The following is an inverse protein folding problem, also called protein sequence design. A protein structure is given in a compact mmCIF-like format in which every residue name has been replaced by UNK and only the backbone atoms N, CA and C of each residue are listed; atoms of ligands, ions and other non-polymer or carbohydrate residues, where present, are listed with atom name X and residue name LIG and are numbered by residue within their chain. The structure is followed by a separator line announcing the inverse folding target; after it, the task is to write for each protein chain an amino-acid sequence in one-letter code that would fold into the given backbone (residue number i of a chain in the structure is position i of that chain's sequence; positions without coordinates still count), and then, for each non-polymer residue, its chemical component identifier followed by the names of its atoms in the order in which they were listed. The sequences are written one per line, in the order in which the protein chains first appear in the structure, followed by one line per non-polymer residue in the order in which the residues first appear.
data_IF_085819964755
#
_entry.id   IF_085819964755
#
_cell.length_a   1.000
_cell.length_b   1.000
_cell.length_c   1.000
_cell.angle_alpha   90.00
_cell.angle_beta   90.00
_cell.angle_gamma   90.00
#
_symmetry.space_group_name_H-M   'P 1'
#
loop_
_entity.id
_entity.type
_entity.pdbx_description
1 polymer ?
#
# COMPACT_ATOMS: atom_id res chain seq x y z
N UNK A 1 -15.89 4.50 23.36
CA UNK A 1 -15.60 3.00 23.60
C UNK A 1 -14.40 3.21 22.71
N UNK A 2 -13.33 2.63 23.60
CA UNK A 2 -12.03 2.61 23.11
C UNK A 2 -11.83 1.04 22.15
N UNK A 3 -11.83 0.81 21.04
CA UNK A 3 -11.22 -0.17 19.86
C UNK A 3 -10.03 -0.59 20.70
N UNK A 4 -10.45 -1.87 21.98
CA UNK A 4 -8.97 -2.50 22.14
C UNK A 4 -8.66 -2.65 20.27
N UNK A 5 -7.12 -2.53 20.12
CA UNK A 5 -6.63 -3.13 19.32
C UNK A 5 -6.58 -4.69 19.32
N UNK A 6 -6.72 -5.58 18.52
CA UNK A 6 -6.43 -6.67 18.89
C UNK A 6 -5.05 -7.11 19.13
N UNK A 7 -4.51 -7.66 20.12
CA UNK A 7 -3.03 -8.15 20.39
C UNK A 7 -2.23 -9.02 19.20
N UNK A 8 -2.21 -8.12 18.49
CA UNK A 8 -1.43 -8.83 17.31
C UNK A 8 0.15 -9.92 17.14
N UNK A 9 -0.32 -11.06 16.73
CA UNK A 9 1.23 -11.94 16.54
C UNK A 9 2.19 -10.87 15.90
N UNK A 10 3.52 -10.52 17.36
CA UNK A 10 4.45 -9.44 17.10
C UNK A 10 5.13 -10.15 16.19
N UNK A 11 5.74 -10.93 15.60
CA UNK A 11 6.20 -11.76 14.51
C UNK A 11 5.75 -12.34 12.90
N UNK A 12 4.31 -11.80 12.73
CA UNK A 12 3.48 -12.09 11.14
C UNK A 12 4.69 -11.20 9.79
N UNK A 13 5.19 -11.90 9.44
CA UNK A 13 6.26 -11.16 8.45
C UNK A 13 4.60 -10.19 7.72
N UNK A 14 4.12 -11.08 6.93
CA UNK A 14 2.83 -10.38 6.46
C UNK A 14 2.54 -9.42 6.90
N UNK A 15 2.11 -9.15 7.89
CA UNK A 15 1.66 -8.43 9.21
C UNK A 15 3.16 -6.98 9.05
N UNK A 16 3.97 -6.93 9.27
CA UNK A 16 5.32 -6.33 9.09
C UNK A 16 4.94 -5.80 7.71
N UNK A 17 4.96 -6.36 6.80
CA UNK A 17 5.18 -5.46 4.98
C UNK A 17 3.78 -4.80 5.18
N UNK A 18 2.36 -5.21 5.73
CA UNK A 18 1.49 -4.77 5.39
C UNK A 18 1.93 -3.20 6.28
N UNK A 19 2.29 -2.97 7.65
CA UNK A 19 2.82 -1.54 8.19
C UNK A 19 3.98 -1.26 7.60
N UNK A 20 4.69 -1.47 6.90
CA UNK A 20 5.69 -1.18 6.55
C UNK A 20 4.60 -0.07 4.91
N UNK A 21 3.78 -1.01 4.52
CA UNK A 21 3.05 -0.72 3.37
C UNK A 21 2.10 0.67 3.61
N UNK A 22 1.44 0.81 4.80
CA UNK A 22 0.79 1.74 5.12
C UNK A 22 1.59 2.82 5.82
N UNK A 23 2.73 2.60 6.27
CA UNK A 23 3.37 3.99 6.65
C UNK A 23 4.35 4.89 5.37
N UNK A 24 4.64 3.73 4.33
CA UNK A 24 4.94 4.20 3.15
C UNK A 24 3.99 5.17 2.60
N UNK A 25 2.63 4.46 2.21
CA UNK A 25 1.68 5.52 1.93
C UNK A 25 1.29 6.67 2.50
N UNK A 26 1.31 6.79 3.78
CA UNK A 26 1.19 8.07 4.61
C UNK A 26 2.24 9.04 4.29
N UNK A 27 3.36 8.72 4.59
CA UNK A 27 4.65 9.31 3.64
C UNK A 27 4.28 10.20 2.67
N UNK A 28 3.90 9.44 1.62
CA UNK A 28 3.75 9.98 0.52
C UNK A 28 2.78 10.77 -0.01
N UNK A 29 1.66 10.64 0.87
CA UNK A 29 0.39 11.98 1.02
C UNK A 29 0.89 12.71 2.33
N UNK A 30 1.75 12.68 2.78
CA UNK A 30 2.06 13.80 3.58
C UNK A 30 2.88 14.99 2.53
N UNK A 31 3.84 13.92 2.12
CA UNK A 31 4.92 14.59 0.84
C UNK A 31 3.59 15.46 -0.09
N UNK A 32 2.55 14.77 -0.32
CA UNK A 32 1.69 15.50 -1.25
C UNK A 32 1.20 16.87 -0.88
N UNK A 33 1.22 17.20 0.05
CA UNK A 33 0.77 17.97 1.13
C UNK A 33 -0.93 17.51 1.41
N UNK A 34 -1.39 16.36 1.19
CA UNK A 34 -2.27 15.82 2.02
C UNK A 34 -2.45 14.78 3.80
N UNK A 35 -3.52 15.53 3.93
CA UNK A 35 -3.67 14.97 5.40
C UNK A 35 -3.98 13.20 5.64
N UNK A 36 -3.52 12.65 6.42
CA UNK A 36 -3.97 11.43 6.92
C UNK A 36 -5.14 10.75 7.61
N UNK A 37 -5.56 10.27 7.52
CA UNK A 37 -6.99 9.64 8.20
C UNK A 37 -6.44 10.14 10.01
N UNK A 38 -5.06 9.79 10.49
CA UNK A 38 -4.85 9.73 11.58
C UNK A 38 -4.63 11.51 12.02
N UNK A 39 -4.74 12.59 11.21
CA UNK A 39 -5.21 13.59 11.53
C UNK A 39 -6.13 14.34 11.55
N UNK A 40 -7.03 13.52 11.88
CA UNK A 40 -8.22 13.99 12.18
C UNK A 40 -9.22 13.65 12.99
N UNK A 41 -9.92 13.96 14.07
CA UNK A 41 -10.79 13.46 15.00
C UNK A 41 -12.04 12.34 14.46
N UNK A 42 -11.66 11.32 15.31
CA UNK A 42 -12.69 10.20 15.08
C UNK A 42 -14.10 10.68 14.37
N UNK A 43 -14.44 11.40 14.73
CA UNK A 43 -16.23 11.73 14.58
C UNK A 43 -16.26 13.02 13.71
N UNK A 44 -14.74 13.02 12.85
CA UNK A 44 -14.83 14.50 11.99
C UNK A 44 -15.39 13.83 10.65
N UNK A 45 -16.39 14.45 9.90
CA UNK A 45 -16.92 14.18 8.34
C UNK A 45 -15.77 14.21 7.80
N UNK A 46 -14.79 14.99 7.91
CA UNK A 46 -13.64 14.62 6.71
C UNK A 46 -13.16 14.14 7.23
N UNK A 47 -13.03 12.69 8.35
CA UNK A 47 -11.71 12.07 8.82
C UNK A 47 -12.41 10.77 7.69
N UNK A 48 -13.58 10.82 7.18
CA UNK A 48 -14.42 9.98 6.57
C UNK A 48 -13.95 10.21 4.94
N UNK A 49 -13.89 10.56 4.27
CA UNK A 49 -13.56 11.56 2.80
C UNK A 49 -11.80 11.03 3.02
N UNK A 50 -11.49 11.37 4.12
CA UNK A 50 -9.54 10.84 4.03
C UNK A 50 -9.57 9.09 4.12
N UNK A 51 -10.59 8.70 4.72
CA UNK A 51 -10.52 7.09 4.42
C UNK A 51 -10.47 6.46 3.61
N UNK A 52 -11.92 6.88 2.61
CA UNK A 52 -11.87 6.39 1.60
C UNK A 52 -10.58 6.94 0.60
N UNK A 53 -10.05 7.88 0.81
CA UNK A 53 -8.66 8.12 -0.54
C UNK A 53 -8.26 7.24 0.07
N UNK A 54 -7.68 7.03 1.23
CA UNK A 54 -6.26 6.49 1.89
C UNK A 54 -6.63 5.07 1.10
N UNK A 55 -7.88 4.32 1.68
CA UNK A 55 -8.15 3.38 0.70
C UNK A 55 -7.83 3.02 -1.14
N UNK A 56 -8.02 3.89 -1.64
CA UNK A 56 -8.20 4.14 -2.99
C UNK A 56 -6.46 4.38 -3.02
N UNK A 57 -5.46 4.84 -2.16
CA UNK A 57 -3.91 5.15 -2.28
C UNK A 57 -3.54 3.38 -2.04
N UNK A 58 -3.88 3.00 -1.13
CA UNK A 58 -3.61 1.59 -1.16
C UNK A 58 -3.73 0.38 -2.41
N UNK A 59 -5.34 0.49 -2.54
CA UNK A 59 -5.79 -0.44 -3.87
C UNK A 59 -4.61 0.31 -5.06
N UNK A 60 -4.16 1.69 -5.55
CA UNK A 60 -3.51 1.42 -6.18
C UNK A 60 -2.34 1.34 -6.38
N UNK A 61 -2.04 1.22 -5.40
CA UNK A 61 -0.08 0.52 -5.49
C UNK A 61 0.04 -0.91 -5.02
N UNK A 62 -1.18 -1.53 -4.56
CA UNK A 62 -1.21 -2.73 -4.66
C UNK A 62 -1.47 -3.25 -6.55
N UNK A 63 -2.71 -2.49 -7.40
CA UNK A 63 -2.48 -2.62 -8.68
C UNK A 63 -1.39 -2.35 -9.51
N UNK A 64 -0.55 -1.55 -9.17
CA UNK A 64 0.52 -1.31 -9.51
C UNK A 64 2.03 -2.54 -9.48
N UNK A 65 1.67 -3.33 -8.29
CA UNK A 65 2.63 -4.24 -7.80
C UNK A 65 2.20 -5.31 -8.70
N UNK A 66 0.62 -5.58 -9.14
CA UNK A 66 0.48 -6.53 -9.62
C UNK A 66 0.61 -6.54 -11.07
N UNK A 67 0.76 -5.11 -11.50
CA UNK A 67 0.77 -5.53 -13.40
C UNK A 67 2.08 -5.34 -13.55
N UNK A 68 3.33 -4.58 -12.15
CA UNK A 68 4.60 -4.96 -12.64
C UNK A 68 5.24 -6.72 -12.65
N UNK A 69 4.25 -7.77 -11.30
CA UNK A 69 4.19 -9.00 -11.53
C UNK A 69 3.80 -9.58 -12.89
N UNK A 70 3.00 -8.78 -13.49
CA UNK A 70 2.53 -9.53 -14.83
C UNK A 70 3.06 -9.45 -16.00
N UNK A 71 4.26 -8.67 -15.82
CA UNK A 71 5.33 -8.03 -16.61
C UNK A 71 6.65 -8.56 -16.90
N UNK A 72 6.83 -9.45 -15.44
CA UNK A 72 8.05 -10.10 -15.34
C UNK A 72 8.26 -11.63 -16.18
N UNK A 73 7.03 -11.79 -17.08
CA UNK A 73 7.16 -13.29 -17.16
C UNK A 73 7.05 -13.47 -19.20
N UNK A 74 7.54 -11.68 -19.91
CA UNK A 74 7.96 -11.75 -20.93
C UNK A 74 9.70 -11.41 -21.32
N UNK A 75 10.04 -11.55 -20.19
CA UNK A 75 12.09 -11.80 -20.61
C UNK A 75 12.36 -13.25 -20.86
N UNK A 76 11.93 -13.96 -21.57
CA UNK A 76 12.22 -15.50 -22.40
C UNK A 76 12.06 -15.63 -23.61
N UNK A 77 12.38 -14.57 -24.37
CA UNK A 77 12.40 -14.62 -25.42
C UNK A 77 13.38 -13.59 -26.40
N UNK A 78 14.81 -13.39 -26.11
CA UNK A 78 15.98 -13.45 -26.69
C UNK A 78 17.32 -13.87 -26.05
N UNK A 79 17.12 -15.10 -26.48
CA UNK A 79 18.07 -16.70 -26.72
C UNK A 79 18.82 -17.61 -27.84
N UNK A 80 18.24 -16.91 -29.03
CA UNK A 80 18.71 -17.48 -29.98
C UNK A 80 18.74 -16.83 -31.13
N UNK A 81 20.07 -16.53 -31.72
CA UNK A 81 21.09 -15.69 -32.43
C UNK A 81 22.82 -15.62 -32.71
N UNK A 82 23.02 -17.15 -32.70
CA UNK A 82 24.56 -16.94 -33.44
C UNK A 82 24.57 -18.60 -33.73
N UNK A 83 24.02 -18.65 -35.12
CA UNK A 83 24.10 -20.11 -35.83
C UNK A 83 25.96 -19.98 -36.37
N UNK A 84 26.44 -21.28 -36.01
CA UNK A 84 27.72 -22.12 -36.51
C UNK A 84 28.15 -22.00 -38.26
#
# INVERSE_FOLDING_TARGET
MAHEQPKLPENDPIWAEARALEASIRAIRRAQGKRNPEDYAPDDPACIETMEEFVRDVGRVLAMYTQEAARGDDNDLYGAGATG
#
